data_IF_713445495333
#
_entry.id   IF_713445495333
#
_cell.length_a   1.000
_cell.length_b   1.000
_cell.length_c   1.000
_cell.angle_alpha   90.00
_cell.angle_beta   90.00
_cell.angle_gamma   90.00
#
_symmetry.space_group_name_H-M   'P 1'
#
loop_
_entity.id
_entity.type
_entity.pdbx_description
1 polymer ?
#
# COMPACT_ATOMS: atom_id res chain seq x y z
N UNK A 1 26.59 15.23 -19.03
CA UNK A 1 25.77 14.20 -18.66
C UNK A 1 25.18 13.87 -17.19
N UNK A 2 24.02 13.89 -16.88
CA UNK A 2 23.17 13.60 -15.71
C UNK A 2 23.66 11.97 -15.37
N UNK A 3 24.49 11.84 -14.14
CA UNK A 3 25.06 10.90 -13.33
C UNK A 3 23.38 9.93 -14.30
N UNK A 4 23.76 9.13 -14.52
CA UNK A 4 23.03 7.43 -14.46
C UNK A 4 22.93 7.17 -13.19
N UNK A 5 21.62 6.60 -12.86
CA UNK A 5 21.29 6.45 -11.55
C UNK A 5 21.53 4.50 -11.25
N UNK A 6 22.22 4.07 -10.59
CA UNK A 6 22.27 2.99 -10.16
C UNK A 6 21.41 2.03 -9.43
N UNK A 7 20.96 1.14 -9.26
CA UNK A 7 21.16 0.22 -7.77
C UNK A 7 21.98 0.45 -6.74
N UNK A 8 21.21 0.57 -5.88
CA UNK A 8 22.01 0.90 -4.39
C UNK A 8 22.98 0.00 -4.02
N UNK A 9 22.11 -1.24 -3.94
CA UNK A 9 22.94 -2.62 -4.37
C UNK A 9 23.32 -3.33 -5.65
N UNK A 10 24.68 -3.53 -6.19
CA UNK A 10 24.96 -3.84 -6.79
C UNK A 10 24.21 -5.27 -7.62
N UNK A 11 23.46 -4.98 -8.82
CA UNK A 11 22.96 -5.95 -9.21
C UNK A 11 22.94 -5.95 -11.14
N UNK A 12 23.19 -6.80 -11.62
CA UNK A 12 22.90 -6.70 -13.40
C UNK A 12 22.22 -7.51 -13.64
N UNK A 13 21.26 -7.07 -15.36
CA UNK A 13 21.01 -8.47 -16.15
C UNK A 13 21.79 -9.50 -16.05
N UNK A 14 21.05 -10.64 -15.78
CA UNK A 14 22.37 -12.06 -16.01
C UNK A 14 22.23 -12.53 -14.45
N UNK A 15 22.51 -11.89 -13.02
CA UNK A 15 22.78 -12.01 -11.82
C UNK A 15 21.55 -12.68 -11.35
N UNK A 16 21.91 -14.04 -10.85
CA UNK A 16 21.48 -14.68 -10.17
C UNK A 16 21.46 -14.57 -8.77
N UNK A 17 20.18 -14.23 -8.29
CA UNK A 17 20.16 -14.08 -6.46
C UNK A 17 19.01 -14.76 -5.53
N UNK A 18 19.15 -15.19 -4.44
CA UNK A 18 18.89 -16.36 -3.95
C UNK A 18 18.25 -15.79 -2.62
N UNK A 19 17.58 -16.18 -1.98
CA UNK A 19 16.83 -15.97 -0.45
C UNK A 19 16.55 -17.41 0.21
N UNK A 20 16.43 -17.95 1.56
CA UNK A 20 15.59 -18.57 2.00
C UNK A 20 14.05 -17.94 2.05
N UNK A 21 13.41 -19.46 1.99
CA UNK A 21 11.89 -18.97 1.92
C UNK A 21 11.74 -20.03 3.05
N UNK A 22 10.76 -19.44 4.21
CA UNK A 22 10.31 -19.59 5.09
C UNK A 22 9.21 -20.49 5.02
N UNK A 23 8.19 -20.39 3.40
CA UNK A 23 7.07 -20.82 3.10
C UNK A 23 7.52 -22.30 2.64
N UNK A 24 8.71 -22.51 1.80
CA UNK A 24 9.03 -24.19 1.16
C UNK A 24 10.09 -24.58 2.35
N UNK A 25 10.85 -23.75 3.33
CA UNK A 25 11.97 -24.13 4.41
C UNK A 25 12.98 -24.65 3.40
N UNK A 26 13.58 -24.21 2.31
CA UNK A 26 14.43 -23.94 1.68
C UNK A 26 14.57 -22.71 0.54
N UNK A 27 15.85 -22.53 -0.11
CA UNK A 27 16.42 -21.69 -0.81
C UNK A 27 15.73 -21.83 -2.08
N UNK A 28 15.60 -20.58 -2.35
CA UNK A 28 14.73 -20.36 -3.81
C UNK A 28 15.54 -19.35 -4.58
N UNK A 29 15.60 -19.81 -6.21
CA UNK A 29 16.58 -18.70 -7.06
C UNK A 29 15.71 -17.66 -7.90
N UNK A 30 15.72 -16.24 -8.65
CA UNK A 30 15.63 -15.72 -9.43
C UNK A 30 16.86 -14.92 -10.42
N UNK A 31 16.37 -14.61 -11.75
CA UNK A 31 17.47 -13.90 -12.24
C UNK A 31 16.93 -12.66 -12.92
N UNK A 32 17.99 -11.74 -12.44
CA UNK A 32 18.01 -10.09 -13.31
C UNK A 32 17.51 -10.49 -14.52
N UNK A 33 16.83 -9.79 -15.10
CA UNK A 33 16.77 -9.42 -16.64
C UNK A 33 17.06 -8.53 -17.10
N UNK A 34 16.17 -7.59 -16.90
CA UNK A 34 16.35 -6.28 -17.04
C UNK A 34 16.67 -4.96 -15.91
N UNK A 35 17.25 -3.33 -16.00
CA UNK A 35 16.65 -2.94 -15.30
C UNK A 35 16.31 -1.46 -15.73
N UNK A 36 15.72 -0.59 -15.42
CA UNK A 36 14.95 0.31 -15.63
C UNK A 36 15.18 1.87 -14.96
N UNK A 37 16.67 2.51 -15.37
CA UNK A 37 16.93 3.50 -14.39
C UNK A 37 16.23 4.39 -14.07
N UNK A 38 15.20 4.61 -15.39
CA UNK A 38 14.30 5.65 -14.89
C UNK A 38 12.84 5.75 -13.92
N UNK A 39 12.70 4.67 -13.65
CA UNK A 39 11.66 4.16 -12.83
C UNK A 39 12.59 3.36 -11.81
N UNK A 40 13.55 2.99 -11.38
CA UNK A 40 13.91 2.41 -10.65
C UNK A 40 13.37 1.08 -10.04
N UNK A 41 13.43 0.64 -11.20
CA UNK A 41 12.85 -0.87 -11.03
C UNK A 41 14.12 -1.97 -11.57
N UNK A 42 13.76 -3.00 -11.45
CA UNK A 42 14.74 -4.46 -11.66
C UNK A 42 13.47 -5.63 -11.89
N UNK A 43 13.68 -6.30 -12.99
CA UNK A 43 12.64 -7.69 -13.62
C UNK A 43 13.43 -8.60 -13.21
N UNK A 44 12.69 -9.08 -12.15
CA UNK A 44 12.97 -10.53 -11.85
C UNK A 44 12.59 -11.27 -12.63
N UNK A 45 12.49 -12.16 -12.50
CA UNK A 45 12.51 -13.71 -13.47
C UNK A 45 12.41 -15.28 -12.30
N UNK A 46 11.47 -15.21 -11.43
CA UNK A 46 11.54 -16.04 -10.45
C UNK A 46 11.67 -17.59 -11.34
N UNK A 47 12.63 -18.29 -10.76
CA UNK A 47 13.36 -19.55 -11.18
C UNK A 47 12.29 -20.62 -10.69
N UNK A 48 12.36 -21.58 -11.69
CA UNK A 48 11.27 -23.28 -11.69
C UNK A 48 12.43 -24.44 -10.37
N UNK A 49 12.98 -23.48 -9.15
CA UNK A 49 14.18 -24.15 -8.57
C UNK A 49 14.13 -23.80 -7.02
N UNK A 50 14.10 -25.13 -5.85
CA UNK A 50 13.98 -24.69 -5.29
C UNK A 50 15.56 -26.07 -4.30
N UNK A 51 15.97 -25.42 -3.18
CA UNK A 51 17.06 -26.45 -2.36
C UNK A 51 17.67 -26.38 -1.44
N UNK A 52 18.96 -26.84 -1.03
CA UNK A 52 20.04 -26.33 -0.13
C UNK A 52 20.54 -24.66 -0.74
N UNK A 53 21.18 -24.43 0.66
CA UNK A 53 21.93 -23.17 0.13
C UNK A 53 23.10 -23.47 -0.83
N UNK A 54 22.68 -22.80 -2.21
CA UNK A 54 23.76 -22.72 -2.81
C UNK A 54 24.69 -21.71 -2.71
N UNK A 55 25.68 -21.84 -3.47
CA UNK A 55 27.34 -21.52 -3.31
C UNK A 55 27.33 -20.62 -4.48
N UNK A 56 27.10 -21.17 -5.84
CA UNK A 56 27.15 -20.53 -7.03
C UNK A 56 26.39 -20.87 -7.74
N UNK A 57 25.95 -20.48 -8.98
CA UNK A 57 25.21 -21.13 -10.00
C UNK A 57 25.10 -22.53 -10.58
N UNK A 58 26.79 -22.85 -10.44
CA UNK A 58 26.30 -23.97 -10.63
C UNK A 58 26.11 -25.29 -9.98
N UNK A 59 25.83 -24.90 -8.86
CA UNK A 59 24.75 -25.67 -7.02
C UNK A 59 23.15 -25.57 -8.06
N UNK A 60 22.91 -24.98 -8.84
CA UNK A 60 21.18 -24.97 -9.08
C UNK A 60 20.93 -25.65 -10.65
N UNK A 61 22.26 -26.72 -11.07
CA UNK A 61 21.97 -27.63 -12.01
C UNK A 61 21.28 -26.79 -13.51
N UNK A 62 20.65 -27.52 -13.95
CA UNK A 62 19.44 -27.18 -15.07
C UNK A 62 18.63 -26.03 -14.48
N UNK A 63 18.19 -25.26 -14.55
CA UNK A 63 17.13 -24.03 -14.59
C UNK A 63 16.63 -23.46 -15.15
N UNK A 64 14.84 -23.72 -15.09
CA UNK A 64 13.85 -22.60 -16.05
C UNK A 64 13.23 -22.12 -15.57
N UNK A 65 12.89 -21.16 -16.16
CA UNK A 65 11.52 -20.23 -15.71
C UNK A 65 10.89 -21.01 -14.81
N UNK A 66 10.18 -19.88 -13.91
CA UNK A 66 8.91 -20.34 -13.13
C UNK A 66 7.62 -20.16 -13.76
N UNK A 67 6.76 -21.09 -14.69
CA UNK A 67 5.32 -21.09 -15.24
C UNK A 67 4.79 -21.45 -14.37
N UNK A 68 3.53 -20.61 -14.03
CA UNK A 68 2.51 -20.53 -13.35
C UNK A 68 1.12 -21.38 -13.61
N UNK A 69 0.58 -22.58 -13.65
CA UNK A 69 -0.52 -23.36 -14.03
C UNK A 69 -1.80 -23.34 -13.09
N UNK A 70 -1.16 -23.18 -11.53
CA UNK A 70 -2.73 -22.76 -10.67
C UNK A 70 -3.33 -21.90 -10.99
N UNK A 71 -4.52 -22.19 -10.51
CA UNK A 71 -5.63 -21.30 -10.45
C UNK A 71 -6.09 -20.81 -12.28
N UNK A 72 -6.22 -19.21 -11.97
CA UNK A 72 -6.61 -18.91 -13.20
C UNK A 72 -5.24 -18.45 -14.57
N UNK A 73 -4.12 -19.18 -14.01
CA UNK A 73 -2.41 -18.98 -14.67
C UNK A 73 -2.59 -20.16 -15.91
N UNK A 74 -2.55 -19.34 -17.38
CA UNK A 74 -2.87 -20.19 -18.53
C UNK A 74 -0.85 -19.75 -18.76
N UNK A 75 0.13 -20.89 -18.29
CA UNK A 75 1.32 -21.30 -18.31
C UNK A 75 1.78 -19.34 -18.00
N UNK A 76 1.71 -18.65 -17.75
CA UNK A 76 2.15 -17.29 -17.82
C UNK A 76 3.59 -17.79 -16.80
N UNK A 77 4.69 -17.11 -16.96
CA UNK A 77 6.12 -16.91 -16.58
C UNK A 77 5.74 -16.16 -15.24
N UNK A 78 6.56 -16.51 -14.35
CA UNK A 78 6.83 -15.49 -13.17
C UNK A 78 7.72 -14.56 -13.23
N UNK A 79 7.29 -13.16 -14.25
CA UNK A 79 8.26 -12.40 -14.34
C UNK A 79 7.66 -11.28 -14.35
N UNK A 80 8.30 -9.99 -12.91
CA UNK A 80 7.41 -8.74 -13.26
C UNK A 80 9.05 -7.89 -12.36
N UNK A 81 8.32 -7.06 -12.80
CA UNK A 81 9.29 -5.43 -11.78
C UNK A 81 9.30 -5.37 -10.81
N UNK A 82 10.12 -4.98 -10.17
CA UNK A 82 10.29 -4.59 -8.46
C UNK A 82 11.17 -3.29 -8.59
N UNK A 83 10.49 -3.19 -6.96
CA UNK A 83 11.88 -1.91 -6.68
C UNK A 83 13.51 -2.42 -7.04
N UNK A 84 14.17 -2.36 -7.29
CA UNK A 84 15.50 -2.31 -7.97
C UNK A 84 16.77 -2.28 -6.33
N UNK A 85 16.07 -2.16 -5.07
CA UNK A 85 17.15 -2.26 -3.82
C UNK A 85 17.02 -4.18 -3.80
N UNK A 86 17.78 -4.70 -4.11
CA UNK A 86 18.07 -5.34 -3.66
C UNK A 86 18.24 -6.10 -2.40
N UNK A 87 16.49 -6.98 -1.38
CA UNK A 87 16.65 -7.04 -0.20
C UNK A 87 17.57 -7.32 0.38
N UNK A 88 18.10 -7.17 1.86
CA UNK A 88 19.25 -7.97 2.44
C UNK A 88 19.12 -9.00 2.56
N UNK A 89 18.06 -10.08 2.56
CA UNK A 89 18.19 -11.25 2.57
C UNK A 89 18.15 -11.89 1.66
N UNK A 90 18.83 -11.41 0.20
CA UNK A 90 19.03 -12.05 -0.79
C UNK A 90 20.63 -11.58 -1.01
N UNK A 91 21.34 -12.67 -1.53
CA UNK A 91 22.71 -12.86 -1.90
C UNK A 91 22.72 -12.98 -3.40
N UNK A 92 23.51 -12.71 -4.21
CA UNK A 92 24.12 -12.76 -5.73
C UNK A 92 25.20 -14.06 -5.67
N UNK A 93 24.95 -14.74 -6.31
CA UNK A 93 25.90 -16.08 -6.65
C UNK A 93 26.10 -16.58 -7.85
N UNK A 94 26.13 -15.63 -8.44
CA UNK A 94 26.97 -15.67 -10.28
C UNK A 94 26.16 -14.97 -11.00
N UNK A 95 25.87 -15.50 -12.53
CA UNK A 95 25.51 -14.99 -13.66
C UNK A 95 25.25 -15.94 -14.51
N UNK A 96 23.77 -15.78 -15.07
CA UNK A 96 23.84 -17.19 -15.88
C UNK A 96 23.26 -16.36 -17.37
N UNK A 97 23.27 -17.06 -18.77
CA UNK A 97 22.91 -16.24 -20.15
C UNK A 97 21.40 -15.81 -19.57
N UNK A 98 21.06 -14.54 -20.30
CA UNK A 98 19.19 -14.47 -20.07
C UNK A 98 18.54 -15.46 -20.99
N UNK A 99 17.57 -15.98 -19.72
CA UNK A 99 16.86 -17.04 -19.76
C UNK A 99 15.17 -16.66 -20.08
N UNK A 100 15.48 -15.20 -20.65
CA UNK A 100 14.22 -14.45 -21.16
C UNK A 100 14.45 -12.95 -21.56
N UNK A 101 14.68 -12.78 -22.55
CA UNK A 101 15.08 -11.44 -23.42
C UNK A 101 14.10 -10.32 -23.35
N UNK A 102 13.03 -10.86 -23.19
CA UNK A 102 11.80 -9.55 -23.25
C UNK A 102 11.39 -9.51 -21.46
N UNK A 103 10.94 -7.52 -21.96
CA UNK A 103 10.99 -7.53 -20.46
C UNK A 103 9.59 -7.67 -19.67
N UNK A 104 9.28 -7.46 -18.75
CA UNK A 104 7.56 -8.08 -18.27
C UNK A 104 7.14 -7.18 -18.12
N UNK A 105 5.50 -7.02 -18.12
CA UNK A 105 4.82 -5.79 -18.18
C UNK A 105 3.80 -6.16 -17.35
N UNK A 106 4.60 -6.94 -16.14
CA UNK A 106 4.00 -6.68 -14.44
C UNK A 106 4.94 -6.58 -13.96
N UNK A 107 4.24 -5.54 -12.62
CA UNK A 107 4.71 -5.13 -11.47
C UNK A 107 4.36 -5.60 -10.02
N UNK A 108 5.27 -5.46 -9.11
CA UNK A 108 5.00 -6.00 -7.67
C UNK A 108 5.89 -5.42 -7.01
N UNK A 109 5.54 -5.46 -5.89
CA UNK A 109 5.86 -4.44 -4.50
C UNK A 109 6.81 -5.81 -3.38
N UNK A 110 7.93 -5.51 -3.54
CA UNK A 110 8.35 -6.91 -2.17
C UNK A 110 8.81 -7.55 -2.78
N UNK A 111 10.26 -8.04 -3.14
CA UNK A 111 10.78 -9.69 -3.22
C UNK A 111 10.43 -10.71 -2.98
N UNK A 112 8.76 -10.93 -3.03
CA UNK A 112 8.46 -12.03 -2.73
C UNK A 112 8.46 -13.43 -3.54
N UNK A 113 9.90 -13.92 -4.06
CA UNK A 113 10.14 -14.75 -5.37
C UNK A 113 9.71 -15.93 -4.91
N UNK A 114 9.64 -16.21 -3.69
CA UNK A 114 9.12 -17.63 -3.15
C UNK A 114 7.42 -17.88 -3.09
N UNK A 115 6.42 -16.75 -3.22
CA UNK A 115 4.87 -16.95 -2.75
C UNK A 115 4.53 -17.85 -3.81
N UNK A 116 4.61 -17.30 -5.50
CA UNK A 116 4.59 -18.26 -6.28
C UNK A 116 5.00 -19.53 -6.50
N UNK A 117 6.39 -19.75 -6.41
CA UNK A 117 7.15 -21.24 -6.41
C UNK A 117 6.24 -21.85 -5.48
N UNK A 118 5.79 -21.58 -3.89
CA UNK A 118 5.25 -22.03 -3.34
C UNK A 118 3.78 -22.51 -3.51
N UNK A 119 3.08 -21.56 -3.86
CA UNK A 119 2.08 -21.78 -4.44
C UNK A 119 1.45 -22.94 -5.73
N UNK A 120 2.81 -22.92 -6.68
CA UNK A 120 3.09 -23.53 -7.99
C UNK A 120 3.16 -25.07 -7.06
N UNK A 121 3.86 -25.37 -6.42
CA UNK A 121 4.26 -26.50 -6.01
C UNK A 121 3.34 -27.13 -5.29
N UNK A 122 2.40 -26.62 -4.29
CA UNK A 122 1.09 -26.85 -3.77
C UNK A 122 -0.09 -27.12 -4.81
N UNK A 123 0.21 -26.79 -5.92
CA UNK A 123 -0.74 -27.01 -6.74
C UNK A 123 -0.19 -28.13 -7.46
N UNK A 124 1.36 -28.87 -7.68
CA UNK A 124 1.91 -29.43 -8.92
C UNK A 124 1.77 -30.87 -8.00
N UNK A 125 1.31 -31.01 -6.42
CA UNK A 125 0.49 -31.94 -6.02
C UNK A 125 -0.49 -32.30 -5.62
N UNK A 126 -1.59 -31.98 -6.93
CA UNK A 126 -2.94 -31.81 -7.28
C UNK A 126 -3.94 -31.55 -6.37
N UNK A 127 -3.80 -30.78 -5.11
CA UNK A 127 -4.53 -29.87 -4.24
C UNK A 127 -4.60 -28.73 -4.97
N UNK A 128 -5.42 -28.25 -5.66
CA UNK A 128 -6.31 -26.81 -5.82
C UNK A 128 -6.85 -26.21 -5.40
N UNK A 129 -6.84 -26.01 -4.13
CA UNK A 129 -6.94 -25.64 -2.73
C UNK A 129 -6.01 -24.13 -2.79
N UNK A 130 -6.32 -22.68 -1.63
CA UNK A 130 -5.25 -21.78 -1.55
C UNK A 130 -4.40 -22.68 -0.88
N UNK A 131 -2.66 -22.48 -0.99
CA UNK A 131 -1.58 -22.84 -0.04
C UNK A 131 -2.05 -22.36 1.49
N UNK A 132 -2.11 -23.27 2.42
CA UNK A 132 -2.06 -22.97 3.61
C UNK A 132 -1.39 -21.76 4.77
N UNK A 133 -2.13 -20.57 4.97
CA UNK A 133 -0.99 -20.14 5.84
C UNK A 133 -0.93 -19.84 7.36
N UNK A 134 -0.88 -20.33 7.97
CA UNK A 134 -1.82 -20.17 9.39
C UNK A 134 -0.73 -19.58 10.19
N UNK A 135 0.50 -18.51 9.53
CA UNK A 135 1.56 -17.93 10.26
C UNK A 135 0.96 -16.32 9.74
N UNK A 136 -0.08 -16.29 8.94
CA UNK A 136 -0.85 -15.25 8.19
C UNK A 136 -1.89 -14.67 8.88
N UNK A 137 -2.53 -13.27 9.51
CA UNK A 137 -3.78 -12.99 9.76
C UNK A 137 -3.82 -11.88 9.48
N UNK A 138 -5.63 -11.41 9.14
CA UNK A 138 -5.78 -9.99 9.02
C UNK A 138 -6.70 -9.91 10.25
N UNK A 139 -6.67 -8.88 11.07
CA UNK A 139 -6.96 -8.61 12.25
C UNK A 139 -7.61 -6.92 12.41
N UNK A 140 -8.45 -6.21 12.89
CA UNK A 140 -8.81 -5.35 13.26
C UNK A 140 -7.92 -5.29 15.14
N UNK A 141 -8.34 -3.51 15.58
CA UNK A 141 -7.07 -4.06 16.39
C UNK A 141 -8.19 -4.62 17.71
N UNK A 142 -9.54 -4.11 17.97
CA UNK A 142 -10.45 -5.12 18.93
C UNK A 142 -10.16 -6.40 18.71
N UNK A 143 -10.01 -7.52 17.87
CA UNK A 143 -9.58 -8.44 17.95
C UNK A 143 -7.89 -9.31 17.50
N UNK A 144 -6.61 -8.42 18.00
CA UNK A 144 -6.08 -8.79 18.33
C UNK A 144 -5.63 -9.58 19.70
N UNK A 145 -5.25 -10.89 19.20
CA UNK A 145 -5.69 -12.55 20.44
C UNK A 145 -4.18 -12.66 20.63
N UNK A 146 -3.47 -13.19 21.57
CA UNK A 146 -2.27 -13.53 21.81
C UNK A 146 -1.97 -14.70 21.02
N UNK A 147 -1.43 -14.61 19.85
CA UNK A 147 -0.95 -15.83 18.62
C UNK A 147 0.35 -15.46 18.08
N UNK A 148 1.72 -15.73 19.01
CA UNK A 148 2.98 -15.74 18.88
C UNK A 148 3.12 -16.48 17.57
N UNK A 149 2.50 -17.31 17.23
CA UNK A 149 2.58 -18.41 15.98
C UNK A 149 2.73 -16.80 14.33
N UNK A 150 1.90 -15.97 14.62
CA UNK A 150 1.69 -15.17 13.64
C UNK A 150 3.12 -14.23 13.35
N UNK A 151 3.35 -14.66 12.22
CA UNK A 151 4.71 -13.85 11.49
C UNK A 151 4.01 -12.90 10.94
N UNK A 152 3.26 -12.96 10.03
CA UNK A 152 2.44 -11.86 9.21
C UNK A 152 1.31 -11.50 9.09
N UNK A 153 1.38 -10.28 9.95
CA UNK A 153 0.17 -9.63 10.61
C UNK A 153 -0.32 -8.12 9.61
N UNK A 154 -1.40 -8.04 9.34
CA UNK A 154 -2.50 -6.78 8.86
C UNK A 154 -3.45 -6.52 9.50
N UNK A 155 -2.90 -5.43 10.56
CA UNK A 155 -4.16 -5.16 10.96
C UNK A 155 -5.15 -3.59 10.38
N UNK A 156 -6.02 -3.71 10.60
CA UNK A 156 -6.82 -2.88 9.49
C UNK A 156 -7.92 -2.05 10.03
N UNK A 157 -8.21 -1.45 9.97
CA UNK A 157 -9.16 -0.08 10.03
C UNK A 157 -9.50 0.22 12.06
N UNK A 158 -7.66 0.90 12.06
CA UNK A 158 -7.17 1.48 12.82
C UNK A 158 -7.53 2.35 13.67
N UNK A 159 -8.57 2.73 14.44
CA UNK A 159 -9.07 4.24 14.90
C UNK A 159 -7.73 4.22 16.02
N UNK A 160 -7.47 3.58 16.75
CA UNK A 160 -6.68 3.70 18.00
C UNK A 160 -5.96 2.30 18.00
N UNK A 161 -4.29 2.00 18.05
CA UNK A 161 -4.06 0.98 18.27
C UNK A 161 -2.42 1.16 19.36
N UNK A 162 -2.81 0.24 20.14
CA UNK A 162 -1.52 0.34 21.28
C UNK A 162 -0.47 -0.57 20.86
N UNK A 163 0.59 0.19 19.94
CA UNK A 163 1.55 -0.72 19.64
C UNK A 163 2.42 -1.70 20.77
N UNK A 164 2.35 -1.35 22.25
CA UNK A 164 2.76 -1.91 23.03
C UNK A 164 2.29 -3.76 23.09
N UNK A 165 0.94 -3.56 23.32
CA UNK A 165 0.12 -4.50 23.32
C UNK A 165 0.10 -5.66 22.23
N UNK A 166 0.22 -4.92 20.93
CA UNK A 166 0.79 -5.78 19.77
C UNK A 166 1.76 -6.41 19.61
N UNK A 167 2.85 -5.99 20.23
CA UNK A 167 4.38 -6.66 20.47
C UNK A 167 4.36 -7.92 21.26
N UNK A 168 3.31 -7.45 22.73
CA UNK A 168 3.17 -8.38 23.86
C UNK A 168 2.82 -9.63 22.79
N UNK A 169 1.60 -9.62 22.23
CA UNK A 169 0.58 -10.54 21.52
C UNK A 169 1.18 -11.34 20.57
N UNK A 170 2.34 -10.51 19.60
CA UNK A 170 2.74 -11.18 18.58
C UNK A 170 3.96 -10.34 18.17
N UNK A 171 5.28 -11.31 19.30
CA UNK A 171 6.77 -10.55 19.45
C UNK A 171 7.25 -11.20 18.35
N UNK A 172 6.87 -12.24 17.62
CA UNK A 172 7.99 -13.10 15.98
C UNK A 172 7.23 -12.37 15.06
N UNK A 173 6.53 -11.54 15.11
CA UNK A 173 6.90 -10.47 13.60
C UNK A 173 8.00 -10.30 12.85
N UNK A 174 7.44 -11.14 11.31
CA UNK A 174 8.38 -10.84 10.33
C UNK A 174 7.70 -9.56 9.17
N UNK A 175 6.29 -9.36 9.45
CA UNK A 175 5.56 -8.76 8.49
C UNK A 175 4.94 -7.82 8.70
N UNK A 176 4.37 -6.69 9.29
CA UNK A 176 3.76 -6.18 9.85
C UNK A 176 3.02 -4.58 8.62
N UNK A 177 1.22 -5.00 8.57
CA UNK A 177 0.80 -3.92 7.54
C UNK A 177 0.06 -3.29 8.79
N UNK A 178 -0.03 -1.80 8.86
CA UNK A 178 -0.97 -1.23 9.93
C UNK A 178 -1.52 -0.21 8.58
N UNK A 179 -3.22 -0.44 8.91
CA UNK A 179 -3.92 0.30 7.59
C UNK A 179 -4.89 0.87 8.78
N UNK A 180 -5.11 2.52 9.15
CA UNK A 180 -5.76 3.14 9.87
C UNK A 180 -6.41 4.20 7.94
N UNK A 181 -7.25 5.13 8.90
CA UNK A 181 -8.01 6.65 8.49
C UNK A 181 -8.05 7.44 9.23
N UNK A 182 -6.73 8.23 9.19
CA UNK A 182 -6.48 9.08 10.81
C UNK A 182 -6.53 8.43 11.87
N UNK A 183 -6.44 7.16 12.13
CA UNK A 183 -6.25 6.46 12.95
C UNK A 183 -5.00 6.77 13.92
N UNK A 184 -5.05 6.52 15.26
CA UNK A 184 -3.59 6.59 16.38
C UNK A 184 -3.10 5.28 16.35
N UNK A 185 -1.54 5.43 16.13
CA UNK A 185 -1.24 4.57 17.25
C UNK A 185 -0.65 5.63 18.39
N UNK A 186 -0.41 4.62 19.44
CA UNK A 186 0.34 4.70 20.66
C UNK A 186 1.25 3.87 21.18
N UNK A 187 2.33 4.39 21.84
CA UNK A 187 3.37 3.38 22.23
C UNK A 187 4.09 2.78 21.30
N UNK A 188 3.74 3.78 20.01
CA UNK A 188 5.03 3.32 19.09
C UNK A 188 6.61 2.96 18.80
N UNK A 189 7.12 3.69 19.81
CA UNK A 189 8.47 3.21 20.44
C UNK A 189 8.76 1.63 20.33
N UNK A 190 7.44 1.06 20.90
CA UNK A 190 7.77 -0.31 21.12
C UNK A 190 7.81 -0.99 20.33
N UNK A 191 7.32 -0.88 18.41
CA UNK A 191 7.42 -1.56 17.58
C UNK A 191 9.19 -1.80 17.54
N UNK A 192 10.33 -1.10 18.35
CA UNK A 192 11.62 -1.70 18.54
C UNK A 192 11.97 -3.15 18.82
N UNK A 193 11.15 -3.68 19.36
CA UNK A 193 10.93 -4.82 20.08
C UNK A 193 10.84 -5.54 19.13
N UNK A 194 10.47 -5.53 17.88
CA UNK A 194 10.18 -6.87 16.92
C UNK A 194 11.83 -6.57 16.26
N UNK A 195 12.49 -7.58 16.90
CA UNK A 195 14.14 -7.52 16.21
C UNK A 195 13.87 -8.26 14.89
N UNK A 196 13.09 -9.22 14.43
CA UNK A 196 12.44 -10.61 13.62
C UNK A 196 11.93 -9.39 12.40
N UNK A 197 11.49 -8.23 12.70
CA UNK A 197 10.70 -7.25 11.55
C UNK A 197 11.68 -7.07 10.12
N UNK A 198 11.01 -7.66 9.42
CA UNK A 198 11.47 -7.61 7.81
C UNK A 198 10.92 -6.64 6.74
N UNK A 199 9.60 -6.63 7.11
CA UNK A 199 8.74 -5.53 6.55
C UNK A 199 7.85 -5.08 7.39
N UNK A 200 7.83 -3.56 7.36
CA UNK A 200 6.78 -2.99 7.67
C UNK A 200 5.86 -1.69 6.69
N UNK A 201 4.74 -1.44 7.07
CA UNK A 201 3.70 -0.68 6.35
C UNK A 201 3.31 -0.15 7.18
N UNK A 202 2.97 0.59 7.25
CA UNK A 202 1.81 1.81 7.83
C UNK A 202 0.93 3.02 6.94
N UNK A 203 -0.34 3.06 7.38
CA UNK A 203 -1.16 3.85 5.98
C UNK A 203 -1.74 4.30 7.07
N UNK A 204 -1.96 5.80 6.84
CA UNK A 204 -2.84 6.38 6.86
C UNK A 204 -3.00 6.80 8.91
N UNK A 205 -2.10 6.98 9.17
CA UNK A 205 -1.86 6.32 11.01
C UNK A 205 -1.21 7.67 11.67
N UNK A 206 -1.51 7.73 12.64
CA UNK A 206 -0.73 9.30 13.16
C UNK A 206 -0.98 9.02 15.01
N UNK A 207 -0.25 10.02 15.68
CA UNK A 207 0.19 9.64 17.30
C UNK A 207 1.99 9.64 17.35
N UNK A 208 2.09 9.12 16.16
CA UNK A 208 3.66 8.92 16.35
C UNK A 208 4.39 10.68 16.14
N UNK A 209 5.79 10.29 17.09
CA UNK A 209 6.42 11.92 17.21
C UNK A 209 7.64 11.17 16.35
N UNK A 210 8.99 12.43 16.61
CA UNK A 210 10.39 11.80 15.60
C UNK A 210 11.24 10.84 17.04
N UNK A 211 10.49 10.67 18.00
CA UNK A 211 11.18 9.89 18.88
C UNK A 211 10.87 8.56 19.14
N UNK A 212 9.47 7.95 18.43
CA UNK A 212 8.99 7.30 18.69
C UNK A 212 9.24 6.20 17.60
N UNK A 213 10.64 6.69 16.31
CA UNK A 213 11.27 6.35 15.00
C UNK A 213 11.57 4.82 15.65
N UNK A 214 11.57 4.16 14.23
CA UNK A 214 12.05 2.33 14.28
C UNK A 214 13.95 3.18 13.94
N UNK A 215 14.46 2.14 14.70
CA UNK A 215 15.88 1.96 14.95
C UNK A 215 16.77 1.43 14.02
N UNK A 216 17.41 1.80 13.24
CA UNK A 216 18.30 0.12 12.50
C UNK A 216 19.09 -0.94 13.12
N UNK A 217 19.46 -0.52 14.48
CA UNK A 217 20.01 -1.27 15.27
C UNK A 217 19.41 -1.99 15.95
N UNK A 218 17.60 -1.48 16.37
CA UNK A 218 16.82 -2.81 17.22
C UNK A 218 16.16 -3.46 16.33
N UNK A 219 15.76 -3.06 14.77
CA UNK A 219 15.13 -4.15 13.94
C UNK A 219 15.97 -4.30 12.78
N UNK A 220 17.26 -5.24 13.10
CA UNK A 220 18.06 -5.24 11.71
C UNK A 220 17.76 -5.97 10.68
N UNK A 221 16.31 -6.47 10.89
CA UNK A 221 16.05 -7.53 10.07
C UNK A 221 15.27 -6.77 8.51
N UNK A 222 15.29 -5.46 9.21
CA UNK A 222 14.33 -4.69 8.21
C UNK A 222 14.72 -4.81 6.69
N UNK A 223 14.36 -5.12 5.62
CA UNK A 223 14.40 -4.55 4.24
C UNK A 223 13.25 -3.97 3.54
N UNK A 224 12.06 -3.54 4.17
CA UNK A 224 11.37 -3.15 3.25
C UNK A 224 10.71 -2.00 4.64
N UNK A 225 10.12 -0.68 4.08
CA UNK A 225 10.07 0.27 4.82
C UNK A 225 8.68 0.88 3.95
N UNK A 226 7.32 0.78 4.17
CA UNK A 226 6.55 1.91 3.83
C UNK A 226 5.57 2.63 4.45
N UNK A 227 5.97 3.93 4.69
CA UNK A 227 4.65 4.65 5.18
C UNK A 227 4.21 5.71 4.26
N UNK A 228 3.22 5.73 4.29
CA UNK A 228 2.00 6.82 3.86
C UNK A 228 0.95 7.28 4.35
N UNK A 229 0.82 8.74 4.44
CA UNK A 229 -0.31 9.38 5.33
C UNK A 229 -0.16 9.49 6.99
N UNK A 230 1.89 9.91 7.06
CA UNK A 230 2.04 9.66 8.80
C UNK A 230 2.66 10.96 8.74
N UNK A 231 2.17 11.22 10.11
CA UNK A 231 3.05 12.92 10.84
C UNK A 231 4.34 13.04 10.12
N UNK A 232 4.37 14.59 9.88
CA UNK A 232 5.75 15.25 9.28
C UNK A 232 6.61 14.88 10.31
N UNK A 233 6.97 14.82 11.27
CA UNK A 233 7.65 14.95 12.18
C UNK A 233 8.79 13.31 12.34
N UNK A 234 7.71 12.43 12.67
CA UNK A 234 7.92 10.89 12.22
C UNK A 234 8.64 11.23 11.36
N UNK A 235 7.54 11.11 10.02
CA UNK A 235 8.47 10.58 8.81
C UNK A 235 9.89 11.70 8.38
N UNK A 236 10.16 12.68 8.84
CA UNK A 236 11.61 12.97 9.05
C UNK A 236 12.53 12.31 9.85
N UNK A 237 12.55 11.97 11.16
CA UNK A 237 12.88 11.26 11.94
C UNK A 237 13.23 9.23 10.98
N UNK A 238 12.62 8.67 10.59
CA UNK A 238 12.35 8.10 10.06
C UNK A 238 13.04 7.75 8.61
N UNK A 239 12.91 9.34 7.55
CA UNK A 239 13.77 9.27 6.42
C UNK A 239 15.28 9.38 7.04
N UNK A 240 15.45 10.09 8.31
CA UNK A 240 16.74 9.91 8.56
C UNK A 240 17.54 8.89 9.18
N UNK A 241 16.97 8.47 9.74
CA UNK A 241 17.81 6.88 10.11
C UNK A 241 17.84 5.29 9.06
N UNK A 242 16.30 5.91 8.13
CA UNK A 242 16.58 4.48 7.08
C UNK A 242 16.90 5.22 5.98
N UNK A 243 17.02 6.16 5.36
CA UNK A 243 17.88 6.78 4.08
C UNK A 243 19.44 5.82 3.85
N UNK A 244 19.89 6.13 5.04
CA UNK A 244 21.44 5.51 5.07
C UNK A 244 21.69 3.83 5.21
N UNK A 245 20.55 3.04 5.25
CA UNK A 245 20.44 1.84 4.84
C UNK A 245 20.17 1.41 3.73
N UNK A 246 19.65 1.85 2.18
CA UNK A 246 19.19 1.80 1.02
C UNK A 246 20.16 1.10 0.58
N UNK A 247 21.75 1.35 0.66
CA UNK A 247 22.71 0.93 -0.10
C UNK A 247 22.91 -0.74 0.96
N UNK A 248 22.58 -0.74 1.79
CA UNK A 248 22.51 -2.28 2.93
C UNK A 248 20.98 -2.89 2.24
N UNK A 249 20.90 -2.59 1.32
CA UNK A 249 19.52 -3.46 1.21
C UNK A 249 17.92 -3.42 1.87
N UNK A 250 17.88 -1.94 1.90
CA UNK A 250 16.98 -1.59 2.46
C UNK A 250 15.77 -0.62 1.76
N UNK A 251 14.53 -1.12 1.09
CA UNK A 251 13.73 -0.55 0.41
C UNK A 251 13.04 0.09 1.02
N UNK A 252 13.27 1.78 1.21
CA UNK A 252 12.26 2.79 1.70
C UNK A 252 11.68 3.70 0.77
N UNK A 253 10.35 3.79 0.97
CA UNK A 253 9.24 4.24 0.77
C UNK A 253 8.29 5.38 1.96
N UNK A 254 8.62 6.78 1.81
CA UNK A 254 8.01 7.27 2.93
C UNK A 254 7.48 8.29 2.15
N UNK A 255 6.24 8.62 2.20
CA UNK A 255 5.14 9.39 1.06
C UNK A 255 3.74 10.27 1.77
N UNK A 256 3.71 11.11 1.62
CA UNK A 256 2.34 11.72 1.76
C UNK A 256 1.98 12.22 3.41
N UNK A 257 3.70 12.72 3.84
CA UNK A 257 3.77 13.11 4.93
C UNK A 257 2.95 14.75 5.56
N UNK A 258 1.82 14.22 6.51
CA UNK A 258 0.83 15.23 6.85
C UNK A 258 1.56 15.98 8.29
N UNK A 259 0.92 17.71 8.13
CA UNK A 259 0.94 18.61 9.61
C UNK A 259 0.02 18.01 10.65
N UNK A 260 0.15 18.72 11.66
CA UNK A 260 -0.89 18.11 12.52
C UNK A 260 -2.33 19.52 11.71
N UNK A 261 -2.06 20.32 11.27
CA UNK A 261 -3.02 20.82 10.29
C UNK A 261 -4.10 20.86 9.96
N UNK A 262 -3.07 19.97 8.66
CA UNK A 262 -3.77 19.39 7.54
C UNK A 262 -4.64 18.17 8.36
N UNK A 263 -4.37 17.35 8.97
CA UNK A 263 -5.51 16.14 10.20
C UNK A 263 -6.63 17.13 10.51
N UNK A 264 -6.42 18.54 11.01
CA UNK A 264 -7.34 19.04 11.88
C UNK A 264 -8.23 19.69 10.41
N UNK A 265 -8.24 20.34 9.52
CA UNK A 265 -8.54 20.38 8.26
C UNK A 265 -9.12 19.78 7.50
N UNK A 266 -8.69 18.20 7.68
CA UNK A 266 -9.21 17.24 6.59
C UNK A 266 -9.93 16.39 7.63
N UNK A 267 -10.00 16.25 8.77
CA UNK A 267 -10.57 15.13 9.57
C UNK A 267 -11.78 14.88 8.70
N UNK A 268 -12.73 15.34 8.62
CA UNK A 268 -14.42 15.62 8.12
C UNK A 268 -14.30 15.99 6.70
N UNK A 269 -13.09 15.76 5.79
CA UNK A 269 -13.36 15.58 4.67
C UNK A 269 -13.27 14.50 3.75
N UNK A 270 -14.05 14.16 2.98
CA UNK A 270 -14.21 12.66 2.55
C UNK A 270 -13.57 12.40 1.13
N UNK A 271 -13.58 13.59 1.38
CA UNK A 271 -12.45 14.40 -0.64
C UNK A 271 -10.95 13.84 0.12
N UNK A 272 -10.61 13.91 1.11
CA UNK A 272 -8.91 13.82 1.64
C UNK A 272 -8.00 12.80 0.56
N UNK A 273 -8.36 11.92 0.29
CA UNK A 273 -7.59 10.67 -0.07
C UNK A 273 -6.92 10.80 -1.49
N UNK A 274 -7.67 12.13 -1.94
CA UNK A 274 -7.34 12.59 -3.28
C UNK A 274 -6.18 13.73 -3.18
N UNK A 275 -6.18 13.80 -1.97
CA UNK A 275 -4.47 14.66 -2.19
C UNK A 275 -3.67 13.69 -2.15
N UNK A 276 -2.71 14.18 -3.62
CA UNK A 276 -1.59 13.51 -3.83
C UNK A 276 -1.77 11.61 -4.48
N UNK A 277 -3.06 11.63 -4.87
CA UNK A 277 -3.66 10.36 -5.89
C UNK A 277 -3.36 10.20 -7.15
N UNK A 278 -2.55 9.49 -7.78
CA UNK A 278 -2.43 9.55 -9.06
C UNK A 278 -3.57 9.50 -10.18
N UNK A 279 -3.09 10.71 -10.83
CA UNK A 279 -3.79 11.42 -12.31
C UNK A 279 -4.62 12.31 -11.31
N UNK A 280 -4.81 12.75 -9.98
CA UNK A 280 -5.40 13.98 -9.75
C UNK A 280 -4.52 15.07 -9.06
N UNK A 281 -4.22 15.59 -10.06
CA UNK A 281 -3.11 16.98 -9.57
C UNK A 281 -3.93 17.74 -8.38
N UNK A 282 -2.92 18.57 -7.50
CA UNK A 282 -2.87 19.10 -6.36
C UNK A 282 -4.32 20.07 -6.64
N UNK A 283 -3.89 21.01 -7.79
CA UNK A 283 -4.64 22.02 -8.01
C UNK A 283 -6.31 21.67 -8.22
N UNK A 284 -6.54 19.98 -8.86
CA UNK A 284 -7.69 19.44 -8.86
C UNK A 284 -8.71 19.08 -7.54
N UNK A 285 -7.66 18.45 -7.01
CA UNK A 285 -8.02 18.55 -4.74
C UNK A 285 -8.20 19.47 -4.70
N UNK A 286 -8.09 20.62 -4.35
CA UNK A 286 -7.84 21.67 -3.96
C UNK A 286 -9.34 22.25 -4.34
N UNK A 287 -9.53 22.43 -5.53
CA UNK A 287 -10.40 22.46 -6.37
C UNK A 287 -12.18 21.99 -5.77
N UNK A 288 -11.93 20.70 -6.10
CA UNK A 288 -12.86 19.50 -5.45
C UNK A 288 -13.17 19.64 -4.13
N UNK A 289 -12.14 20.15 -3.11
CA UNK A 289 -12.19 20.46 -1.50
C UNK A 289 -13.22 21.32 -1.22
N UNK A 290 -13.28 22.40 -2.27
CA UNK A 290 -13.63 24.04 -2.31
C UNK A 290 -15.13 24.22 -2.24
N UNK A 291 -15.12 22.55 -3.38
CA UNK A 291 -17.25 22.91 -4.06
C UNK A 291 -17.38 22.01 -3.36
N UNK A 292 -16.93 20.68 -2.40
CA UNK A 292 -17.42 19.99 -1.19
C UNK A 292 -17.86 21.04 -0.17
N UNK A 293 -16.81 21.80 0.30
CA UNK A 293 -17.24 22.64 1.46
C UNK A 293 -18.00 23.78 1.44
N UNK A 294 -18.61 24.29 -0.24
CA UNK A 294 -19.76 24.81 -0.02
C UNK A 294 -20.79 24.18 -0.10
N UNK A 295 -21.05 22.77 -1.09
CA UNK A 295 -21.93 22.31 -1.15
C UNK A 295 -22.26 22.10 0.29
N UNK A 296 -21.59 21.51 1.30
CA UNK A 296 -21.65 21.50 2.45
C UNK A 296 -22.58 22.63 3.26
N UNK A 297 -22.56 23.32 3.00
CA UNK A 297 -22.77 24.71 3.74
C UNK A 297 -24.34 25.42 3.12
N UNK A 298 -23.97 25.02 1.47
CA UNK A 298 -25.56 25.25 0.61
C UNK A 298 -26.51 24.30 1.50
N UNK A 299 -25.85 23.19 1.81
CA UNK A 299 -26.69 21.92 2.11
C UNK A 299 -27.62 22.23 3.80
N UNK A 300 -26.50 22.04 4.75
CA UNK A 300 -26.92 22.99 6.02
C UNK A 300 -28.07 24.13 5.87
N UNK A 301 -28.04 25.48 5.26
CA UNK A 301 -28.75 26.64 4.50
C UNK A 301 -30.10 26.02 4.06
N UNK A 302 -30.44 25.12 3.38
CA UNK A 302 -31.51 24.24 2.69
C UNK A 302 -31.94 23.53 3.65
N UNK A 303 -31.94 22.82 4.55
CA UNK A 303 -32.29 22.00 5.70
C UNK A 303 -32.86 22.79 6.89
N UNK A 304 -31.92 23.82 7.35
CA UNK A 304 -32.66 24.84 7.96
C UNK A 304 -33.84 25.54 7.79
N UNK A 305 -33.55 25.70 6.20
CA UNK A 305 -34.92 26.81 5.78
C UNK A 305 -35.90 25.38 5.09
N UNK A 306 -36.04 24.40 5.33
CA UNK A 306 -36.74 22.86 5.01
C UNK A 306 -37.15 23.25 3.41
N UNK A 307 -36.35 24.00 2.65
CA UNK A 307 -36.41 23.52 1.01
C UNK A 307 -35.78 22.46 0.51
N UNK A 308 -36.98 21.49 -0.27
CA UNK A 308 -36.76 20.65 -0.57
C UNK A 308 -36.12 21.02 -2.63
N UNK A 309 -36.42 21.81 -2.62
CA UNK A 309 -36.34 22.41 -4.63
C UNK A 309 -35.16 22.95 -4.09
N UNK A 310 -34.43 23.54 -3.55
CA UNK A 310 -32.77 24.14 -2.92
C UNK A 310 -31.80 23.05 -3.25
N UNK A 311 -32.26 21.66 -2.38
CA UNK A 311 -31.53 20.38 -2.36
C UNK A 311 -31.52 19.92 -3.89
N UNK A 312 -32.06 20.26 -4.66
CA UNK A 312 -32.40 19.57 -6.11
C UNK A 312 -31.26 20.35 -6.89
N UNK A 313 -31.03 21.82 -6.15
CA UNK A 313 -30.66 22.55 -7.50
C UNK A 313 -29.14 22.50 -6.84
N UNK A 314 -28.91 22.60 -5.53
CA UNK A 314 -27.67 22.45 -5.02
C UNK A 314 -26.98 20.99 -5.62
N UNK A 315 -27.58 20.01 -5.35
CA UNK A 315 -27.07 18.52 -6.26
C UNK A 315 -26.94 19.01 -7.74
N UNK A 316 -27.85 19.53 -8.48
CA UNK A 316 -27.18 19.82 -9.95
C UNK A 316 -25.64 21.07 -9.93
N UNK A 317 -26.10 21.79 -8.91
CA UNK A 317 -24.49 23.09 -8.60
C UNK A 317 -23.38 22.39 -8.72
N UNK A 318 -23.44 20.97 -7.39
CA UNK A 318 -22.82 19.75 -7.39
C UNK A 318 -21.68 19.00 -8.74
N UNK A 319 -23.24 18.67 -9.46
CA UNK A 319 -22.79 18.01 -10.62
C UNK A 319 -21.98 18.89 -11.80
N UNK A 320 -22.75 19.82 -12.38
CA UNK A 320 -22.28 20.85 -13.00
C UNK A 320 -20.53 21.11 -12.53
N UNK A 321 -20.51 21.45 -11.34
CA UNK A 321 -18.70 21.82 -10.94
C UNK A 321 -17.83 20.72 -11.28
N UNK A 322 -18.54 19.67 -10.83
CA UNK A 322 -17.46 18.36 -11.27
C UNK A 322 -17.25 18.05 -12.51
N UNK A 323 -18.47 18.64 -13.48
CA UNK A 323 -18.14 18.24 -15.13
C UNK A 323 -16.99 18.81 -15.24
N UNK A 324 -17.43 20.40 -14.99
CA UNK A 324 -16.10 21.51 -15.39
C UNK A 324 -14.83 20.83 -14.65
N UNK A 325 -14.82 20.31 -13.68
CA UNK A 325 -12.93 19.81 -13.33
C UNK A 325 -12.79 18.83 -14.05
N UNK A 326 -13.42 17.84 -14.32
CA UNK A 326 -13.34 16.33 -15.24
C UNK A 326 -13.15 16.79 -16.98
N UNK A 327 -13.80 17.67 -17.48
CA UNK A 327 -13.81 17.99 -19.04
C UNK A 327 -12.74 18.55 -19.45
N UNK A 328 -11.59 18.15 -18.83
CA UNK A 328 -10.12 18.25 -19.81
C UNK A 328 -9.31 17.25 -19.73
N UNK A 329 -9.60 16.54 -18.33
CA UNK A 329 -8.63 15.49 -18.00
C UNK A 329 -9.33 13.79 -17.94
N UNK A 330 -10.42 14.09 -17.83
CA UNK A 330 -11.41 12.65 -17.62
C UNK A 330 -10.45 11.68 -16.48
N UNK A 331 -10.69 12.79 -15.19
CA UNK A 331 -9.89 12.27 -14.24
C UNK A 331 -11.10 11.80 -13.06
N UNK A 332 -12.14 12.10 -13.38
CA UNK A 332 -12.96 11.31 -12.55
C UNK A 332 -13.66 9.83 -13.24
N UNK A 333 -13.08 8.54 -12.75
CA UNK A 333 -13.48 7.41 -13.09
C UNK A 333 -14.65 6.94 -12.60
N UNK A 334 -14.67 5.43 -12.67
CA UNK A 334 -15.52 4.73 -11.56
C UNK A 334 -15.53 4.82 -10.15
N UNK A 335 -14.23 4.58 -9.53
CA UNK A 335 -13.87 5.10 -8.25
C UNK A 335 -14.33 6.09 -7.81
N UNK A 336 -13.49 7.71 -8.72
CA UNK A 336 -13.86 8.93 -8.20
C UNK A 336 -15.25 9.27 -8.14
N UNK A 337 -16.36 8.51 -9.18
CA UNK A 337 -17.53 8.39 -9.00
C UNK A 337 -18.20 8.18 -7.75
N UNK A 338 -17.59 7.14 -7.33
CA UNK A 338 -18.69 6.43 -6.08
C UNK A 338 -18.38 7.47 -5.11
N UNK A 339 -17.00 7.88 -4.72
CA UNK A 339 -16.73 8.53 -3.90
C UNK A 339 -16.95 9.73 -3.70
N UNK A 340 -17.62 10.70 -4.46
CA UNK A 340 -18.79 11.89 -5.08
C UNK A 340 -19.85 11.57 -4.48
N UNK A 341 -20.40 10.84 -4.55
CA UNK A 341 -21.75 10.28 -4.00
C UNK A 341 -21.40 9.99 -2.58
N UNK A 342 -20.12 9.08 -2.19
CA UNK A 342 -20.01 9.37 -0.29
C UNK A 342 -19.86 10.40 0.35
N UNK A 343 -19.34 11.04 -0.65
CA UNK A 343 -19.11 12.10 -0.20
C UNK A 343 -20.80 13.37 0.25
N UNK A 344 -21.38 13.21 -0.75
CA UNK A 344 -22.84 13.86 -0.73
C UNK A 344 -23.47 13.07 0.58
N UNK A 345 -23.65 11.68 0.65
CA UNK A 345 -24.16 10.65 1.42
C UNK A 345 -23.20 10.92 2.76
N UNK A 346 -22.26 11.52 2.96
CA UNK A 346 -21.40 11.61 4.48
C UNK A 346 -22.16 13.29 4.97
N UNK A 347 -22.23 14.14 3.56
CA UNK A 347 -22.62 15.52 4.34
C UNK A 347 -24.53 15.34 4.67
N UNK A 348 -25.17 14.34 4.44
CA UNK A 348 -26.42 14.03 4.94
C UNK A 348 -26.16 13.05 6.19
N UNK A 349 -25.82 12.35 6.30
CA UNK A 349 -25.20 11.75 7.77
C UNK A 349 -24.96 12.99 8.72
N UNK A 350 -23.74 13.95 8.91
CA UNK A 350 -23.44 14.55 9.40
C UNK A 350 -24.38 15.92 9.77
N UNK A 351 -25.88 16.10 9.19
CA UNK A 351 -26.58 16.58 9.05
C UNK A 351 -27.91 15.95 9.67
N UNK A 352 -27.86 14.43 9.63
CA UNK A 352 -29.21 13.65 10.46
C UNK A 352 -28.17 13.77 11.76
N UNK A 353 -27.25 13.12 12.21
CA UNK A 353 -26.94 13.28 13.59
C UNK A 353 -26.80 14.82 14.22
N UNK A 354 -26.71 15.78 13.42
CA UNK A 354 -26.45 17.01 13.93
C UNK A 354 -28.01 17.53 14.63
N UNK A 355 -28.97 17.34 13.50
CA UNK A 355 -30.24 17.51 13.97
C UNK A 355 -31.20 16.22 14.43
N UNK A 356 -30.86 15.25 14.45
CA UNK A 356 -31.55 14.42 15.33
C UNK A 356 -32.71 13.86 14.50
N UNK A 357 -32.99 13.38 13.24
CA UNK A 357 -34.03 13.67 12.47
C UNK A 357 -33.81 12.59 11.15
N UNK A 358 -33.85 11.88 10.57
CA UNK A 358 -34.32 11.35 9.13
C UNK A 358 -34.64 11.77 8.20
N UNK A 359 -33.22 12.22 7.01
CA UNK A 359 -33.00 13.09 5.89
C UNK A 359 -33.01 12.20 4.74
N UNK A 360 -33.42 11.01 4.85
CA UNK A 360 -33.55 10.39 3.36
C UNK A 360 -34.02 10.87 2.78
N UNK A 361 -35.14 11.58 2.50
CA UNK A 361 -35.93 12.40 1.53
C UNK A 361 -34.78 13.26 0.81
N UNK A 362 -33.76 14.30 1.62
CA UNK A 362 -32.82 15.18 1.12
C UNK A 362 -31.54 14.54 0.46
N UNK A 363 -31.24 13.08 0.79
CA UNK A 363 -30.27 12.66 -0.02
C UNK A 363 -30.64 12.52 -1.61
N UNK A 364 -31.92 11.75 -1.66
CA UNK A 364 -32.89 11.61 -2.80
C UNK A 364 -32.94 12.71 -3.21
N UNK A 365 -33.08 14.16 -2.93
CA UNK A 365 -32.99 15.11 -3.69
C UNK A 365 -31.90 15.81 -4.03
N UNK A 366 -30.31 15.58 -3.51
CA UNK A 366 -29.44 16.12 -3.97
C UNK A 366 -28.92 14.96 -5.04
N UNK A 367 -29.18 13.92 -5.19
CA UNK A 367 -29.32 12.77 -6.50
C UNK A 367 -29.61 12.82 -7.21
N UNK A 368 -30.81 13.09 -7.28
CA UNK A 368 -31.63 13.63 -8.40
C UNK A 368 -31.24 14.72 -8.78
N UNK A 369 -31.24 15.83 -8.16
CA UNK A 369 -30.00 16.72 -8.96
C UNK A 369 -28.77 16.43 -9.66
N UNK A 370 -27.82 15.79 -8.88
CA UNK A 370 -26.60 15.53 -9.68
C UNK A 370 -26.87 14.93 -10.93
N UNK A 371 -28.01 13.99 -10.78
CA UNK A 371 -27.91 12.73 -12.02
C UNK A 371 -28.57 13.53 -13.14
N UNK A 372 -29.43 14.98 -12.76
CA UNK A 372 -29.61 15.67 -14.01
C UNK A 372 -28.88 16.30 -15.22
N UNK A 373 -27.42 16.46 -14.40
CA UNK A 373 -26.63 16.97 -15.24
C UNK A 373 -25.37 16.22 -15.59
N UNK A 374 -24.73 15.23 -14.51
CA UNK A 374 -23.69 14.52 -14.50
C UNK A 374 -23.31 13.96 -15.82
N UNK A 375 -22.24 14.24 -15.96
CA UNK A 375 -21.41 13.99 -17.45
C UNK A 375 -19.98 13.23 -17.23
N UNK A 376 -19.21 13.00 -16.07
CA UNK A 376 -18.20 12.18 -15.47
C UNK A 376 -18.48 10.39 -15.22
#
# INVERSE_FOLDING_TARGET
MPRQRVPPRPIAPGDIVTRHSPILNAWVAAQITHLDPEAETAAVLTLDWSGPEPATVADLGDVAPLVLTHHAWNGRVEHCHHEWVLPRGFKVIGALPLLRDQPPNAYSHGWRVDDQLARQRHWDTGDHGDLPQPWKATRTAAELDHAPEITDLTVRRITTLDCGLLVERHPHLTDLSLHGDLGLLTAAERLNELASLQRLRIVNLFGMTGHDRLLPERVPALESLLLSGIPTGYATAMRRAWKPQIPHGVHVDIRRARKPEWVAENRDNPLRDWDGRERIGRTRYTKAVAQYRRTRRAVLEALTADDPRRLVEIGREYGEAFNALDRRTGFIETVEREELFTALDHLVDQAETTLAQDLTWARESLIAGVEQVRDW
#
